data_IF_031704337754
#
_entry.id   IF_031704337754
#
_cell.length_a   1.000
_cell.length_b   1.000
_cell.length_c   1.000
_cell.angle_alpha   90.00
_cell.angle_beta   90.00
_cell.angle_gamma   90.00
#
_symmetry.space_group_name_H-M   'P 1'
#
loop_
_entity.id
_entity.type
_entity.pdbx_description
1 polymer ?
#
# COMPACT_ATOMS: atom_id res chain seq x y z
N UNK A 1 25.16 -13.42 5.69
CA UNK A 1 23.60 -13.05 6.29
C UNK A 1 22.85 -13.94 6.69
N UNK A 2 22.17 -13.43 7.84
CA UNK A 2 21.34 -14.41 8.87
C UNK A 2 19.84 -14.61 7.99
N UNK A 3 19.03 -15.47 7.88
CA UNK A 3 17.47 -15.42 7.63
C UNK A 3 16.42 -14.62 8.19
N UNK A 4 17.21 -13.57 9.25
CA UNK A 4 16.44 -12.87 10.31
C UNK A 4 16.13 -11.51 9.20
N UNK A 5 16.83 -11.14 8.34
CA UNK A 5 17.04 -9.93 7.47
C UNK A 5 15.98 -10.40 6.01
N UNK A 6 15.53 -11.13 5.79
CA UNK A 6 14.31 -11.00 4.52
C UNK A 6 13.42 -10.40 5.03
N UNK A 7 12.99 -9.64 4.22
CA UNK A 7 11.93 -8.79 3.64
C UNK A 7 10.40 -9.71 4.49
N UNK A 8 9.44 -9.51 4.84
CA UNK A 8 8.34 -10.51 4.89
C UNK A 8 7.02 -9.97 4.11
N UNK A 9 6.50 -10.54 3.27
CA UNK A 9 4.90 -9.98 2.24
C UNK A 9 4.39 -11.09 2.64
N UNK A 10 2.67 -10.34 2.97
CA UNK A 10 1.38 -10.86 3.14
C UNK A 10 0.70 -10.30 2.10
N UNK A 11 0.37 -11.79 1.06
CA UNK A 11 -0.50 -11.24 -0.27
C UNK A 11 -1.90 -12.00 0.27
N UNK A 12 -2.59 -11.22 0.19
CA UNK A 12 -3.95 -11.68 0.22
C UNK A 12 -4.55 -11.90 -1.41
N UNK A 13 -5.14 -13.28 -1.15
CA UNK A 13 -5.45 -13.68 -2.06
C UNK A 13 -6.80 -14.28 -2.31
N UNK A 14 -7.71 -14.01 -3.26
CA UNK A 14 -8.89 -14.84 -3.33
C UNK A 14 -9.69 -15.55 -4.60
N UNK A 15 -8.66 -15.03 -5.71
CA UNK A 15 -8.53 -15.92 -7.36
C UNK A 15 -9.73 -14.59 -7.67
N UNK A 16 -10.13 -13.50 -7.30
CA UNK A 16 -10.33 -12.53 -7.92
C UNK A 16 -9.58 -11.79 -9.00
N UNK A 17 -9.67 -11.06 -10.21
CA UNK A 17 -8.77 -10.01 -11.17
C UNK A 17 -8.60 -9.50 -10.06
N UNK A 18 -8.71 -8.81 -9.01
CA UNK A 18 -7.75 -8.02 -8.58
C UNK A 18 -6.72 -8.75 -7.73
N UNK A 19 -6.82 -10.33 -7.43
CA UNK A 19 -6.10 -11.00 -7.02
C UNK A 19 -4.86 -11.06 -7.70
N UNK A 20 -5.59 -11.25 -8.71
CA UNK A 20 -4.38 -11.57 -10.02
C UNK A 20 -3.80 -10.56 -10.50
N UNK A 21 -3.52 -9.43 -11.01
CA UNK A 21 -3.87 -8.19 -11.21
C UNK A 21 -2.55 -7.98 -9.19
N UNK A 22 -2.79 -8.12 -8.53
CA UNK A 22 -2.09 -7.79 -7.43
C UNK A 22 -0.76 -8.75 -7.58
N UNK A 23 -0.92 -10.02 -8.34
CA UNK A 23 0.35 -11.32 -8.46
C UNK A 23 1.21 -10.39 -9.72
N UNK A 24 0.53 -9.56 -10.47
CA UNK A 24 1.36 -9.17 -11.70
C UNK A 24 1.90 -8.28 -11.27
N UNK A 25 1.43 -7.39 -10.43
CA UNK A 25 1.72 -5.75 -9.53
C UNK A 25 3.27 -5.61 -9.16
N UNK A 26 3.32 -7.17 -8.45
CA UNK A 26 4.71 -7.48 -7.56
C UNK A 26 6.48 -6.95 -8.54
N UNK A 27 6.11 -7.51 -9.58
CA UNK A 27 7.17 -7.33 -10.50
C UNK A 27 7.50 -6.30 -11.05
N UNK A 28 6.28 -4.58 -10.85
CA UNK A 28 6.44 -3.47 -10.65
C UNK A 28 6.72 -2.66 -9.39
N UNK A 29 7.04 -3.48 -8.22
CA UNK A 29 6.98 -3.10 -6.50
C UNK A 29 8.02 -2.86 -6.35
N UNK A 30 9.00 -2.96 -7.43
CA UNK A 30 10.97 -2.91 -6.84
C UNK A 30 10.89 -3.75 -5.70
N UNK A 31 10.46 -4.98 -5.48
CA UNK A 31 10.84 -6.05 -4.46
C UNK A 31 12.23 -6.60 -4.52
N UNK A 32 12.62 -7.14 -3.10
CA UNK A 32 14.28 -7.78 -3.38
C UNK A 32 13.64 -9.00 -3.79
N UNK A 33 14.88 -9.65 -4.65
CA UNK A 33 15.57 -11.10 -5.06
C UNK A 33 15.24 -11.99 -4.11
N UNK A 34 14.98 -11.54 -3.00
CA UNK A 34 14.73 -12.79 -1.78
C UNK A 34 14.15 -11.93 -1.00
N UNK A 35 13.03 -12.89 -0.41
CA UNK A 35 12.05 -12.43 0.48
C UNK A 35 11.26 -13.95 1.54
N UNK A 36 10.60 -13.62 1.84
CA UNK A 36 9.50 -14.37 2.96
C UNK A 36 8.25 -13.94 2.48
N UNK A 37 7.23 -15.15 1.86
CA UNK A 37 5.93 -14.53 1.76
C UNK A 37 4.85 -15.35 2.40
N UNK A 38 3.94 -15.15 2.62
CA UNK A 38 2.62 -16.31 3.34
C UNK A 38 1.42 -15.40 2.02
N UNK A 39 0.98 -16.29 1.40
CA UNK A 39 -0.21 -16.49 0.61
C UNK A 39 -1.19 -16.91 1.43
N UNK A 40 -1.90 -15.70 1.47
CA UNK A 40 -3.09 -16.06 2.26
C UNK A 40 -4.28 -16.21 1.35
N UNK A 41 -5.52 -16.73 1.68
CA UNK A 41 -6.91 -17.21 1.09
C UNK A 41 -7.72 -17.30 2.56
N UNK A 42 -8.71 -16.33 2.62
CA UNK A 42 -9.45 -16.54 3.58
C UNK A 42 -11.35 -16.53 2.76
N UNK A 43 -11.45 -17.65 3.11
CA UNK A 43 -13.27 -18.11 3.01
C UNK A 43 -14.28 -17.41 3.86
N UNK A 44 -14.68 -16.48 3.39
CA UNK A 44 -16.03 -15.74 3.94
C UNK A 44 -17.45 -16.54 4.12
N UNK A 45 -17.20 -16.61 5.53
CA UNK A 45 -18.26 -17.25 6.03
C UNK A 45 -19.70 -16.17 6.29
N UNK A 46 -20.53 -16.48 5.55
CA UNK A 46 -21.61 -15.94 5.67
C UNK A 46 -22.49 -16.87 6.91
N UNK A 47 -22.11 -16.84 8.27
CA UNK A 47 -23.43 -17.32 9.56
C UNK A 47 -24.64 -16.74 8.83
N UNK A 48 -25.57 -17.59 8.66
CA UNK A 48 -27.00 -17.85 8.28
C UNK A 48 -27.65 -17.49 10.06
N UNK A 49 -28.24 -16.35 10.13
CA UNK A 49 -28.66 -16.15 11.72
C UNK A 49 -29.45 -17.84 11.86
N UNK A 50 -29.31 -18.06 13.65
CA UNK A 50 -29.65 -19.13 13.90
C UNK A 50 -31.20 -19.50 13.63
N UNK A 51 -31.55 -19.82 12.76
CA UNK A 51 -33.22 -20.06 12.52
C UNK A 51 -33.66 -21.51 13.43
N UNK A 52 -33.00 -22.34 14.19
CA UNK A 52 -33.61 -22.94 14.99
C UNK A 52 -32.89 -24.06 15.91
N UNK A 53 -32.63 -23.68 17.11
CA UNK A 53 -32.23 -24.47 18.43
C UNK A 53 -32.52 -26.15 17.37
N UNK A 54 -32.13 -27.21 17.28
CA UNK A 54 -31.92 -28.49 17.16
C UNK A 54 -31.25 -28.38 16.02
N UNK A 55 -29.92 -29.73 16.00
CA UNK A 55 -29.37 -30.15 15.28
C UNK A 55 -28.18 -29.38 14.31
N UNK A 56 -27.30 -29.97 15.20
CA UNK A 56 -25.68 -29.81 14.62
C UNK A 56 -25.66 -30.56 13.53
N UNK A 57 -25.50 -30.20 12.41
CA UNK A 57 -25.80 -31.23 11.12
C UNK A 57 -24.46 -31.61 11.22
N UNK A 58 -23.80 -32.95 11.07
CA UNK A 58 -22.63 -33.49 10.77
C UNK A 58 -22.28 -32.64 9.14
N UNK A 59 -23.13 -32.59 8.58
CA UNK A 59 -22.98 -31.83 6.98
C UNK A 59 -22.41 -30.34 7.24
N UNK A 60 -22.47 -29.90 8.41
CA UNK A 60 -21.57 -28.41 8.56
C UNK A 60 -19.89 -28.58 8.46
N UNK A 61 -19.71 -29.51 9.54
CA UNK A 61 -18.45 -29.86 9.88
C UNK A 61 -17.74 -30.26 8.36
N UNK A 62 -18.35 -30.94 7.42
CA UNK A 62 -17.82 -31.57 5.85
C UNK A 62 -17.52 -30.19 5.40
N UNK A 63 -18.42 -29.35 4.81
CA UNK A 63 -18.93 -28.17 3.96
C UNK A 63 -17.49 -27.76 4.60
N UNK A 64 -17.37 -27.06 6.12
CA UNK A 64 -16.29 -26.00 6.21
C UNK A 64 -14.53 -26.97 6.03
N UNK A 65 -14.33 -28.39 5.76
CA UNK A 65 -13.13 -28.62 5.73
C UNK A 65 -13.09 -28.61 4.10
N UNK A 66 -13.85 -28.50 3.54
CA UNK A 66 -14.20 -28.78 1.64
C UNK A 66 -13.70 -27.61 1.67
N UNK A 67 -14.35 -26.13 2.23
CA UNK A 67 -13.97 -25.00 1.72
C UNK A 67 -12.86 -24.67 2.31
N UNK A 68 -11.90 -25.29 3.24
CA UNK A 68 -10.80 -25.18 4.10
C UNK A 68 -9.38 -25.35 2.85
N UNK A 69 -10.17 -26.91 2.44
CA UNK A 69 -9.44 -27.30 0.80
C UNK A 69 -9.01 -26.79 -0.36
N UNK A 70 -10.23 -26.25 -0.36
CA UNK A 70 -10.25 -25.45 -1.90
C UNK A 70 -9.45 -23.75 -1.61
N UNK A 71 -9.57 -23.29 -0.49
CA UNK A 71 -8.95 -22.16 -0.04
C UNK A 71 -7.22 -22.60 0.03
N UNK A 72 -6.87 -23.21 0.43
CA UNK A 72 -5.90 -23.97 0.31
C UNK A 72 -4.92 -23.98 -1.17
N UNK A 73 -6.18 -25.02 -2.22
CA UNK A 73 -5.61 -24.85 -3.50
C UNK A 73 -5.55 -24.18 -3.78
N UNK A 74 -6.21 -22.78 -4.02
CA UNK A 74 -6.91 -21.40 -4.36
C UNK A 74 -5.18 -20.79 -4.33
N UNK A 75 -5.15 -21.08 -2.71
CA UNK A 75 -3.39 -20.50 -2.45
C UNK A 75 -2.08 -21.11 -3.14
N UNK A 76 -2.10 -22.40 -3.40
CA UNK A 76 -1.15 -22.96 -3.80
C UNK A 76 -0.69 -22.28 -5.13
N UNK A 77 -2.23 -22.18 -5.94
CA UNK A 77 -1.99 -21.75 -7.57
C UNK A 77 -1.13 -20.55 -7.33
N UNK A 78 -1.71 -19.49 -6.47
CA UNK A 78 -0.52 -18.12 -6.19
C UNK A 78 0.47 -18.47 -6.30
N UNK A 79 0.65 -19.42 -5.01
CA UNK A 79 2.37 -19.64 -4.47
C UNK A 79 3.03 -20.12 -6.11
N UNK A 80 2.69 -21.00 -6.76
CA UNK A 80 3.06 -21.61 -7.78
C UNK A 80 3.65 -20.52 -8.79
N UNK A 81 2.61 -19.13 -8.87
CA UNK A 81 2.62 -18.37 -10.14
C UNK A 81 3.88 -17.06 -9.53
N UNK A 82 3.70 -16.72 -8.30
CA UNK A 82 4.54 -16.23 -7.74
C UNK A 82 5.97 -16.65 -7.41
N UNK A 83 6.51 -17.50 -7.33
CA UNK A 83 7.50 -18.54 -7.71
C UNK A 83 8.15 -18.96 -8.81
N UNK A 84 7.23 -18.63 -9.95
CA UNK A 84 7.90 -18.67 -10.99
C UNK A 84 8.45 -17.19 -11.66
N UNK A 85 7.40 -15.83 -11.09
CA UNK A 85 7.90 -14.77 -10.85
C UNK A 85 9.62 -14.16 -10.07
N UNK A 86 9.42 -14.83 -8.77
CA UNK A 86 10.03 -14.94 -7.73
C UNK A 86 10.86 -16.43 -7.46
N UNK A 87 11.95 -16.76 -7.92
CA UNK A 87 12.34 -18.10 -7.80
C UNK A 87 13.25 -17.77 -6.27
N UNK A 88 13.60 -16.71 -6.50
CA UNK A 88 14.58 -16.57 -4.60
C UNK A 88 13.48 -16.65 -3.91
N UNK A 89 12.37 -16.83 -3.88
CA UNK A 89 11.19 -16.22 -2.75
C UNK A 89 11.10 -17.27 -1.97
N UNK A 90 11.01 -17.18 -0.35
CA UNK A 90 10.14 -18.67 0.23
C UNK A 90 9.00 -18.51 0.55
N UNK A 91 7.85 -19.08 0.06
CA UNK A 91 6.28 -18.97 -0.10
C UNK A 91 5.79 -19.93 0.41
N UNK A 92 5.28 -19.36 1.77
CA UNK A 92 4.38 -20.55 2.21
C UNK A 92 2.70 -20.24 1.85
N UNK A 93 2.39 -21.31 2.46
CA UNK A 93 0.62 -20.94 1.51
C UNK A 93 -0.50 -21.05 3.11
N UNK A 94 -1.60 -20.27 3.25
CA UNK A 94 -2.09 -20.06 4.62
C UNK A 94 -3.59 -20.02 4.39
N UNK A 95 -4.62 -20.48 5.03
CA UNK A 95 -6.17 -20.10 4.71
C UNK A 95 -6.97 -20.31 6.15
N UNK A 96 -8.17 -19.50 6.20
CA UNK A 96 -8.43 -19.33 6.69
C UNK A 96 -10.45 -19.16 6.85
N UNK A 97 -10.99 -18.97 7.74
CA UNK A 97 -12.36 -18.65 7.44
C UNK A 97 -12.99 -17.75 8.52
N UNK A 98 -13.57 -16.96 7.73
CA UNK A 98 -14.11 -15.47 8.77
C UNK A 98 -14.63 -14.54 7.64
N UNK A 99 -14.36 -13.18 8.45
CA UNK A 99 -14.37 -11.72 7.98
C UNK A 99 -12.85 -11.62 7.16
N UNK A 100 -12.74 -11.57 5.68
CA UNK A 100 -11.17 -11.57 4.88
C UNK A 100 -10.25 -10.39 5.69
N UNK A 101 -11.11 -9.27 5.52
CA UNK A 101 -10.40 -8.22 6.39
C UNK A 101 -9.70 -7.92 7.66
N UNK A 102 -10.36 -8.59 8.36
CA UNK A 102 -10.29 -8.97 9.72
C UNK A 102 -9.06 -9.97 9.99
N UNK A 103 -9.20 -11.19 9.11
CA UNK A 103 -8.09 -12.27 9.69
C UNK A 103 -6.79 -11.82 9.06
N UNK A 104 -6.98 -10.98 8.15
CA UNK A 104 -5.91 -10.48 7.01
C UNK A 104 -5.32 -9.68 8.16
N UNK A 105 -6.02 -8.83 9.00
CA UNK A 105 -5.06 -8.12 10.55
C UNK A 105 -4.71 -8.89 11.15
N UNK A 106 -5.11 -9.99 11.63
CA UNK A 106 -4.79 -10.73 12.66
C UNK A 106 -4.01 -11.88 12.61
N UNK A 107 -3.68 -12.38 11.21
CA UNK A 107 -2.40 -12.89 10.77
C UNK A 107 -1.37 -11.86 10.58
N UNK A 108 -1.31 -10.43 10.19
CA UNK A 108 -0.07 -9.69 9.72
C UNK A 108 0.34 -9.15 11.80
N UNK A 109 -0.85 -9.20 12.44
CA UNK A 109 -0.50 -8.96 13.65
C UNK A 109 0.66 -9.92 14.50
N UNK A 110 -0.02 -11.17 13.71
CA UNK A 110 0.95 -12.49 14.52
C UNK A 110 2.38 -12.55 13.72
N UNK A 111 2.40 -12.73 12.33
CA UNK A 111 3.37 -12.65 11.51
C UNK A 111 4.22 -11.26 11.54
N UNK A 112 4.30 -10.66 11.58
CA UNK A 112 4.93 -9.17 11.45
C UNK A 112 5.43 -8.90 10.33
N UNK A 113 4.71 -8.92 8.99
CA UNK A 113 4.94 -8.58 7.71
C UNK A 113 5.71 -6.92 7.57
N UNK A 114 6.37 -6.92 7.23
CA UNK A 114 6.83 -5.64 6.55
C UNK A 114 6.14 -4.79 5.30
N UNK A 115 5.39 -5.56 4.30
CA UNK A 115 4.53 -5.33 3.39
C UNK A 115 2.98 -6.37 3.27
N UNK A 116 2.01 -5.70 3.40
CA UNK A 116 0.90 -6.63 2.88
C UNK A 116 0.55 -6.12 1.55
N UNK A 117 0.14 -6.76 0.85
CA UNK A 117 -0.48 -6.68 -0.74
C UNK A 117 -1.74 -6.91 -0.81
N UNK A 118 -2.92 -6.31 -1.33
CA UNK A 118 -4.30 -6.60 -1.79
C UNK A 118 -4.30 -6.08 -2.75
N UNK A 119 -4.95 -6.90 -3.65
CA UNK A 119 -5.97 -6.23 -4.63
C UNK A 119 -6.78 -5.02 -4.66
N UNK A 120 -7.08 -3.87 -5.21
CA UNK A 120 -8.08 -3.25 -5.08
C UNK A 120 -9.46 -3.05 -4.79
N UNK A 121 -9.82 -4.60 -5.48
CA UNK A 121 -11.13 -4.84 -5.36
C UNK A 121 -11.46 -6.23 -5.53
N UNK A 122 -12.40 -6.89 -5.19
CA UNK A 122 -12.31 -8.53 -4.90
C UNK A 122 -13.64 -8.94 -5.68
N UNK A 123 -14.23 -10.25 -5.42
CA UNK A 123 -15.00 -10.87 -6.67
C UNK A 123 -16.81 -10.26 -6.44
N UNK A 124 -16.62 -9.00 -5.70
CA UNK A 124 -18.03 -8.12 -5.83
C UNK A 124 -18.22 -7.01 -6.01
N UNK A 125 -17.28 -6.61 -7.02
CA UNK A 125 -16.98 -5.00 -7.37
C UNK A 125 -17.27 -5.36 -8.89
N UNK A 126 -18.51 -4.61 -9.38
CA UNK A 126 -18.80 -4.34 -10.56
C UNK A 126 -18.01 -3.26 -11.05
N UNK A 127 -16.93 -3.10 -11.89
CA UNK A 127 -16.19 -2.11 -12.42
C UNK A 127 -14.85 -1.78 -11.42
N UNK A 128 -14.21 -1.26 -12.47
CA UNK A 128 -12.78 -0.38 -12.12
C UNK A 128 -12.42 0.66 -11.10
N UNK A 129 -13.57 0.99 -10.67
CA UNK A 129 -13.69 1.90 -9.76
C UNK A 129 -14.47 2.49 -8.36
N UNK A 130 -14.08 0.81 -7.90
CA UNK A 130 -14.70 0.46 -6.41
C UNK A 130 -13.35 0.11 -5.65
N UNK A 131 -13.26 0.92 -4.73
CA UNK A 131 -11.99 0.71 -3.75
C UNK A 131 -13.08 -0.32 -2.84
N UNK A 132 -12.56 -1.67 -2.71
CA UNK A 132 -13.21 -3.13 -2.01
C UNK A 132 -13.51 -2.78 -0.52
N UNK A 133 -14.08 -3.41 0.60
CA UNK A 133 -14.06 -3.23 1.61
C UNK A 133 -13.17 -3.87 2.55
N UNK A 134 -12.33 -4.67 2.20
CA UNK A 134 -11.22 -5.68 2.24
C UNK A 134 -10.29 -4.97 2.63
N UNK A 135 -9.79 -4.40 0.99
CA UNK A 135 -8.45 -3.17 0.82
C UNK A 135 -8.76 -1.87 1.78
N UNK A 136 -9.65 -1.43 1.90
CA UNK A 136 -10.06 -0.18 2.75
C UNK A 136 -9.92 -0.33 4.23
N UNK A 137 -10.52 -1.68 4.78
CA UNK A 137 -10.16 -2.43 6.24
C UNK A 137 -8.21 -2.42 6.46
N UNK A 138 -7.93 -3.51 5.39
CA UNK A 138 -6.42 -3.45 5.69
C UNK A 138 -5.87 -1.91 5.55
N UNK A 139 -6.48 -1.19 5.14
CA UNK A 139 -5.41 -0.33 4.83
C UNK A 139 -5.53 1.05 6.15
N UNK A 140 -6.68 0.99 6.53
CA UNK A 140 -7.04 1.46 7.89
C UNK A 140 -6.27 1.23 9.30
N UNK A 141 -6.49 -0.35 9.39
CA UNK A 141 -6.03 -1.17 10.47
C UNK A 141 -4.77 -1.92 10.83
N UNK A 142 -3.99 -2.12 9.36
CA UNK A 142 -2.39 -2.87 9.10
C UNK A 142 -1.81 -1.59 9.87
N UNK A 143 -0.69 -2.45 10.66
CA UNK A 143 -0.17 -1.46 11.47
C UNK A 143 1.82 -1.68 10.75
N UNK A 144 1.39 -2.17 9.73
CA UNK A 144 2.45 -2.22 8.67
C UNK A 144 2.93 -1.35 7.33
N UNK A 145 3.64 -1.73 6.28
CA UNK A 145 3.04 -0.91 4.98
C UNK A 145 1.75 -2.12 4.24
N UNK A 146 1.31 -0.88 3.11
CA UNK A 146 -0.14 -1.78 2.66
C UNK A 146 0.31 -1.63 0.59
N UNK A 147 0.19 -2.18 0.61
CA UNK A 147 0.31 -2.19 -1.07
C UNK A 147 -1.29 -2.51 -1.46
N UNK A 148 -2.05 -1.85 -2.13
CA UNK A 148 -2.96 -1.98 -2.84
C UNK A 148 -2.96 -2.14 -4.43
N UNK A 149 -2.89 -2.87 -4.49
CA UNK A 149 -2.37 -3.03 -6.54
C UNK A 149 -3.79 -3.47 -7.38
N UNK A 150 -3.11 -2.46 -8.12
CA UNK A 150 -3.92 -2.04 -9.70
C UNK A 150 -3.01 -2.52 -11.04
N UNK A 151 -3.09 -3.54 -11.16
CA UNK A 151 -2.04 -4.11 -12.36
C UNK A 151 -2.05 -3.45 -13.11
N UNK A 152 -0.80 -2.69 -13.90
CA UNK A 152 -1.01 -2.56 -15.50
C UNK A 152 0.09 -4.25 -16.14
N UNK A 153 -0.44 -4.53 -17.35
CA UNK A 153 0.29 -5.31 -17.54
C UNK A 153 1.08 -4.84 -18.49
N UNK A 154 2.89 -4.58 -18.07
CA UNK A 154 4.09 -3.90 -18.43
C UNK A 154 5.16 -5.20 -18.01
N UNK A 155 6.52 -5.02 -18.71
CA UNK A 155 7.08 -5.91 -19.29
C UNK A 155 7.91 -5.42 -17.89
N UNK A 156 8.57 -6.73 -16.94
CA UNK A 156 9.44 -6.58 -16.12
C UNK A 156 10.70 -5.74 -15.79
N UNK A 157 10.86 -5.37 -17.10
CA UNK A 157 12.48 -4.65 -17.47
C UNK A 157 12.03 -3.45 -17.95
N UNK A 158 10.71 -2.91 -18.28
CA UNK A 158 10.78 -1.49 -18.51
C UNK A 158 10.96 -0.78 -17.30
N UNK A 159 11.55 0.76 -17.11
CA UNK A 159 11.78 1.43 -16.48
C UNK A 159 10.64 1.88 -15.69
N UNK A 160 10.41 1.94 -14.12
CA UNK A 160 9.05 2.18 -13.38
C UNK A 160 9.79 3.61 -13.37
N UNK A 161 7.87 3.96 -13.22
CA UNK A 161 7.33 5.11 -13.40
C UNK A 161 6.89 5.40 -11.40
N UNK A 162 7.42 6.19 -10.83
CA UNK A 162 6.96 6.58 -9.13
C UNK A 162 6.51 7.99 -9.51
N UNK A 163 5.36 7.83 -8.45
CA UNK A 163 5.28 9.31 -7.74
C UNK A 163 5.28 8.85 -6.43
N UNK A 164 6.10 9.96 -5.37
CA UNK A 164 5.84 10.36 -4.17
C UNK A 164 5.68 11.37 -3.80
N UNK A 165 4.23 11.26 -2.96
CA UNK A 165 4.28 12.26 -2.00
C UNK A 165 4.95 12.48 -0.71
N UNK A 166 5.53 13.81 -0.81
CA UNK A 166 5.99 14.78 0.15
C UNK A 166 5.23 15.69 0.83
N UNK A 167 5.66 15.71 2.14
CA UNK A 167 4.63 16.77 3.03
C UNK A 167 6.35 17.12 4.31
N UNK A 168 7.01 16.31 4.41
CA UNK A 168 7.75 16.83 5.52
C UNK A 168 7.58 15.86 6.98
N UNK A 169 6.42 15.16 6.53
CA UNK A 169 6.21 14.37 8.08
C UNK A 169 7.43 13.01 8.06
N UNK A 170 7.54 11.95 9.08
CA UNK A 170 8.06 11.11 9.25
C UNK A 170 7.64 9.76 8.28
N UNK A 171 6.42 9.78 8.19
CA UNK A 171 6.02 9.15 7.54
C UNK A 171 6.32 9.11 5.86
N UNK A 172 6.04 10.23 5.69
CA UNK A 172 6.16 10.49 4.00
C UNK A 172 7.94 10.43 3.83
N UNK A 173 8.88 10.47 4.67
CA UNK A 173 10.03 10.39 4.74
C UNK A 173 10.70 8.99 4.22
N UNK A 174 9.92 8.07 5.10
CA UNK A 174 9.69 6.70 5.29
C UNK A 174 9.26 5.85 3.74
N UNK A 175 8.60 6.96 3.22
CA UNK A 175 7.70 6.37 1.76
C UNK A 175 9.47 6.72 0.65
N UNK A 176 9.56 7.85 0.99
CA UNK A 176 11.03 8.08 0.48
C UNK A 176 12.18 6.83 0.46
N UNK A 177 12.54 6.52 2.02
CA UNK A 177 13.31 5.71 2.13
C UNK A 177 13.06 4.34 1.67
N UNK A 178 12.09 3.99 1.56
CA UNK A 178 10.95 3.04 0.74
C UNK A 178 11.66 2.86 -0.02
N UNK A 179 11.36 3.57 -0.73
CA UNK A 179 11.56 4.02 -2.29
C UNK A 179 12.63 3.33 -2.91
N UNK A 180 13.75 4.42 -2.28
CA UNK A 180 15.46 4.05 -2.07
C UNK A 180 16.16 3.17 -2.15
N UNK A 181 15.13 2.03 -1.37
CA UNK A 181 15.80 0.89 -0.90
C UNK A 181 15.43 -0.11 -1.77
N UNK A 182 14.60 0.08 -2.35
CA UNK A 182 14.08 -1.36 -3.53
C UNK A 182 14.86 -1.27 -4.75
N UNK A 183 14.73 -2.33 -5.50
CA UNK A 183 15.53 -2.76 -6.38
C UNK A 183 14.67 -2.63 -7.75
N UNK A 184 15.36 -1.32 -8.22
CA UNK A 184 14.33 -0.57 -9.59
C UNK A 184 15.03 -1.01 -10.85
N UNK A 185 14.18 -1.41 -12.06
CA UNK A 185 14.93 -1.48 -13.19
C UNK A 185 15.66 -0.04 -13.45
N UNK A 186 16.80 -0.19 -14.56
CA UNK A 186 17.49 0.64 -14.85
C UNK A 186 16.80 1.50 -15.58
N UNK A 187 16.98 3.12 -15.48
CA UNK A 187 16.20 4.22 -15.69
C UNK A 187 15.03 4.42 -15.02
N UNK A 188 14.92 3.88 -14.16
CA UNK A 188 13.74 3.88 -13.75
C UNK A 188 13.45 5.51 -12.86
N UNK A 189 11.90 6.22 -13.07
CA UNK A 189 12.20 7.30 -12.74
C UNK A 189 10.94 7.60 -11.76
N UNK A 190 11.34 8.96 -10.64
CA UNK A 190 10.27 9.49 -9.69
C UNK A 190 9.95 10.72 -9.92
N UNK A 191 8.79 11.38 -9.72
CA UNK A 191 8.42 12.24 -9.35
C UNK A 191 7.74 12.71 -7.51
N UNK A 192 8.50 13.54 -7.33
CA UNK A 192 8.26 14.19 -5.72
C UNK A 192 7.14 14.86 -5.60
N UNK A 193 6.37 14.64 -5.75
CA UNK A 193 5.27 15.83 -5.31
C UNK A 193 5.10 16.62 -4.18
N UNK A 194 4.83 17.67 -3.80
CA UNK A 194 4.39 18.41 -2.90
C UNK A 194 3.26 19.43 -3.28
N UNK A 195 2.25 19.21 -2.30
CA UNK A 195 0.84 20.36 -2.15
C UNK A 195 1.67 21.31 -1.54
N UNK A 196 1.62 22.27 -1.84
CA UNK A 196 2.25 23.34 -1.44
C UNK A 196 0.82 24.20 -0.53
N UNK A 197 0.65 24.23 0.55
CA UNK A 197 0.03 24.90 1.57
C UNK A 197 -1.56 25.04 1.26
N UNK A 198 -2.06 25.62 2.75
CA UNK A 198 -3.16 26.64 2.93
C UNK A 198 -2.58 27.59 3.59
N UNK A 199 -3.20 28.72 3.22
CA UNK A 199 -2.93 30.23 3.85
C UNK A 199 -3.16 30.05 4.61
N UNK A 200 -3.07 30.26 5.94
CA UNK A 200 -3.59 30.17 7.66
C UNK A 200 -5.17 31.10 7.20
N UNK A 201 -6.34 30.84 7.41
CA UNK A 201 -8.07 31.69 7.31
C UNK A 201 -7.03 32.74 7.84
N UNK A 202 -7.13 33.76 7.85
CA UNK A 202 -7.19 35.13 8.28
C UNK A 202 -8.12 35.23 9.60
N UNK A 203 -8.76 34.54 10.27
CA UNK A 203 -10.23 34.36 10.73
C UNK A 203 -9.65 34.47 12.44
N UNK A 204 -8.73 34.59 12.49
CA UNK A 204 -7.84 34.69 14.21
C UNK A 204 -7.48 36.29 14.27
N UNK A 205 -8.00 37.23 14.95
CA UNK A 205 -8.05 38.68 14.68
C UNK A 205 -6.76 38.88 15.74
N UNK A 206 -5.93 37.99 16.40
CA UNK A 206 -4.51 38.24 17.48
C UNK A 206 -3.24 37.61 16.59
N UNK A 207 -3.45 37.28 15.27
CA UNK A 207 -2.77 37.00 14.87
C UNK A 207 -1.99 38.00 13.51
N UNK A 208 -1.06 38.93 13.75
CA UNK A 208 -0.78 39.55 12.56
C UNK A 208 0.47 38.40 11.88
N UNK A 209 0.25 37.38 11.38
CA UNK A 209 1.11 36.77 10.63
C UNK A 209 1.45 37.62 9.75
N UNK A 210 3.15 38.34 9.82
CA UNK A 210 3.82 38.87 9.02
C UNK A 210 3.17 37.69 7.23
N UNK A 211 2.40 37.50 6.32
CA UNK A 211 2.07 36.99 5.43
C UNK A 211 3.36 36.55 4.49
N UNK A 212 4.17 37.89 4.55
CA UNK A 212 5.76 37.59 3.42
C UNK A 212 6.58 36.87 4.51
N UNK A 213 6.59 37.10 6.05
CA UNK A 213 7.72 35.92 6.33
C UNK A 213 7.13 34.60 6.17
N UNK A 214 5.79 34.63 6.82
CA UNK A 214 5.48 32.96 6.74
C UNK A 214 5.50 32.38 5.41
N UNK A 215 5.19 33.06 3.88
CA UNK A 215 5.56 32.73 2.64
C UNK A 215 6.90 32.41 2.68
N UNK A 216 7.84 33.18 3.03
CA UNK A 216 9.54 33.07 2.80
C UNK A 216 9.69 31.45 3.49
N UNK A 217 9.63 31.34 4.80
CA UNK A 217 9.62 30.43 5.31
C UNK A 217 8.87 28.88 5.41
N UNK A 218 7.60 29.43 5.18
CA UNK A 218 6.52 27.91 3.62
C UNK A 218 7.62 27.47 2.66
N UNK A 219 8.09 28.46 1.84
CA UNK A 219 8.61 27.94 0.69
C UNK A 219 10.18 27.89 0.79
N UNK A 220 10.80 27.83 1.72
CA UNK A 220 12.06 27.46 2.41
C UNK A 220 12.31 26.22 2.80
N UNK A 221 10.51 25.81 3.66
CA UNK A 221 10.55 24.57 4.48
C UNK A 221 10.06 23.53 3.24
N UNK A 222 9.81 24.14 1.81
CA UNK A 222 9.22 23.02 1.22
C UNK A 222 10.39 22.92 0.26
N UNK A 223 11.12 23.49 0.11
CA UNK A 223 12.24 23.44 -0.58
C UNK A 223 13.38 22.39 -0.24
N UNK A 224 13.65 22.64 1.00
CA UNK A 224 14.26 21.29 1.75
C UNK A 224 13.67 19.98 1.64
N UNK A 225 12.66 20.22 1.69
CA UNK A 225 12.08 18.87 1.96
C UNK A 225 11.86 17.92 0.55
N UNK A 226 11.90 19.02 -0.26
CA UNK A 226 11.90 18.69 -1.76
C UNK A 226 13.27 17.79 -2.36
N UNK A 227 14.20 19.06 -2.37
CA UNK A 227 15.61 19.08 -2.42
C UNK A 227 16.12 17.64 -1.81
N UNK A 228 15.87 17.73 -0.25
CA UNK A 228 16.25 16.54 0.16
C UNK A 228 15.93 15.28 -0.40
N UNK A 229 14.73 14.72 -0.47
CA UNK A 229 14.16 13.64 -1.51
C UNK A 229 14.36 13.62 -2.61
N UNK A 230 14.94 14.44 -3.16
CA UNK A 230 15.46 14.14 -5.28
C UNK A 230 17.10 13.89 -4.33
N UNK A 231 18.21 14.90 -3.95
CA UNK A 231 19.02 13.84 -3.03
C UNK A 231 18.75 12.69 -2.85
N UNK A 232 18.28 12.18 -2.03
CA UNK A 232 17.83 10.79 -1.47
C UNK A 232 17.78 9.55 -2.93
N UNK A 233 16.88 9.56 -3.20
CA UNK A 233 16.09 9.40 -4.47
C UNK A 233 17.53 9.46 -5.63
N UNK A 234 17.92 10.91 -5.83
CA UNK A 234 18.90 10.57 -6.98
C UNK A 234 20.05 9.80 -6.45
N UNK A 235 20.72 9.46 -5.57
CA UNK A 235 22.05 8.77 -4.98
C UNK A 235 21.42 7.10 -4.89
N UNK A 236 20.38 7.30 -4.57
CA UNK A 236 19.53 5.81 -4.96
C UNK A 236 19.58 5.11 -6.39
N UNK A 237 20.15 5.91 -7.22
CA UNK A 237 19.77 5.93 -8.89
C UNK A 237 19.25 5.72 -9.66
N UNK A 238 17.73 6.49 -9.10
CA UNK A 238 16.51 7.05 -9.55
C UNK A 238 16.62 8.93 -10.40
N UNK A 239 15.98 9.02 -11.32
CA UNK A 239 15.85 10.07 -12.09
C UNK A 239 14.70 10.89 -11.11
N UNK A 240 15.12 11.47 -10.55
CA UNK A 240 14.41 12.57 -9.25
C UNK A 240 13.97 13.42 -10.74
N UNK A 241 12.46 14.11 -10.59
CA UNK A 241 12.15 14.92 -10.55
C UNK A 241 11.12 15.47 -9.49
N UNK A 242 10.43 16.80 -9.69
CA UNK A 242 10.20 17.84 -8.26
C UNK A 242 8.80 18.64 -9.11
N UNK A 243 7.64 18.30 -8.35
CA UNK A 243 6.42 18.95 -8.93
C UNK A 243 6.05 19.34 -7.51
N UNK A 244 5.58 20.89 -7.05
CA UNK A 244 5.33 21.86 -6.26
C UNK A 244 3.81 22.87 -6.87
N UNK A 245 2.34 22.38 -6.14
CA UNK A 245 1.79 22.57 -7.31
C UNK A 245 0.59 23.34 -5.76
N UNK A 246 0.09 24.37 -5.74
CA UNK A 246 -1.13 25.20 -4.72
C UNK A 246 -2.48 24.06 -5.01
N UNK A 247 -2.93 22.69 -5.02
CA UNK A 247 -3.68 22.08 -5.37
C UNK A 247 -3.89 20.99 -4.12
N UNK A 248 -5.75 20.69 -3.82
CA UNK A 248 -5.74 19.65 -3.27
C UNK A 248 -4.72 18.34 -3.77
N UNK A 249 -3.88 17.90 -2.33
CA UNK A 249 -2.83 16.99 -2.13
C UNK A 249 -3.21 15.49 -2.86
N UNK A 250 -4.33 15.24 -2.79
CA UNK A 250 -5.14 14.17 -3.34
C UNK A 250 -5.33 14.15 -5.26
N UNK A 251 -5.97 14.99 -5.25
CA UNK A 251 -6.30 15.43 -7.03
C UNK A 251 -4.78 15.74 -7.51
N UNK A 252 -3.74 16.07 -6.74
CA UNK A 252 -2.73 16.85 -7.19
C UNK A 252 -1.99 15.35 -7.66
N UNK A 253 -2.06 14.54 -6.52
CA UNK A 253 -0.99 13.60 -6.78
C UNK A 253 -1.56 12.07 -8.01
N UNK A 254 -3.09 11.74 -7.64
CA UNK A 254 -3.64 11.24 -8.42
C UNK A 254 -3.49 12.13 -10.49
N UNK A 255 -3.40 13.21 -9.96
CA UNK A 255 -3.39 13.73 -11.41
C UNK A 255 -1.90 13.53 -12.37
N UNK A 256 -1.11 14.11 -11.05
CA UNK A 256 0.59 13.92 -11.32
C UNK A 256 0.83 12.20 -12.16
N UNK A 257 0.41 11.27 -11.10
CA UNK A 257 0.46 9.61 -11.59
C UNK A 257 -0.03 9.68 -13.28
N UNK A 258 -1.68 10.38 -13.46
CA UNK A 258 -2.12 9.84 -14.84
C UNK A 258 -0.73 10.93 -15.82
N UNK A 259 -0.47 12.14 -15.53
CA UNK A 259 0.37 12.52 -16.65
C UNK A 259 1.99 11.79 -17.03
N UNK A 260 2.11 11.07 -15.59
CA UNK A 260 3.33 10.39 -15.40
C UNK A 260 3.19 9.11 -16.78
N UNK A 261 2.05 8.63 -16.44
CA UNK A 261 1.42 7.24 -16.24
C UNK A 261 2.00 6.52 -15.31
N UNK A 262 2.42 6.69 -14.32
CA UNK A 262 2.65 5.94 -13.36
C UNK A 262 2.57 4.50 -13.01
N UNK A 263 3.28 3.84 -12.82
CA UNK A 263 3.36 2.67 -12.12
C UNK A 263 2.54 2.23 -10.25
N UNK A 264 2.77 3.61 -9.80
CA UNK A 264 2.55 3.43 -8.43
C UNK A 264 2.91 4.78 -7.70
N UNK A 265 2.29 4.74 -6.66
CA UNK A 265 2.11 6.41 -6.03
C UNK A 265 2.34 5.70 -4.50
N UNK A 266 3.50 6.35 -3.79
CA UNK A 266 4.02 6.01 -2.46
C UNK A 266 2.99 7.11 -1.85
N UNK A 267 2.77 7.33 -0.39
CA UNK A 267 2.12 8.12 0.41
C UNK A 267 2.89 7.27 1.37
N UNK A 268 3.56 8.22 2.56
CA UNK A 268 3.09 7.90 4.27
C UNK A 268 1.59 7.72 4.64
N UNK A 269 1.57 6.58 5.57
CA UNK A 269 0.10 6.66 5.81
C UNK A 269 -0.23 7.55 6.77
N UNK A 270 0.63 8.58 7.37
CA UNK A 270 -0.05 9.87 8.02
C UNK A 270 0.85 10.94 7.53
N UNK A 271 0.17 12.06 7.45
CA UNK A 271 1.05 13.54 7.63
C UNK A 271 1.31 14.54 8.36
N UNK A 272 1.45 15.55 8.66
CA UNK A 272 2.20 16.15 9.76
C UNK A 272 0.71 16.88 9.75
N UNK A 273 0.50 16.83 11.37
CA UNK A 273 -0.49 17.02 12.45
C UNK A 273 -1.51 16.22 12.71
N UNK A 274 -1.42 14.73 12.99
CA UNK A 274 -2.10 14.21 13.67
C UNK A 274 -0.92 13.10 14.78
N UNK A 275 -1.81 13.46 15.52
CA UNK A 275 -1.12 12.64 17.00
C UNK A 275 -1.67 11.14 17.36
N UNK A 276 -2.81 10.72 16.25
CA UNK A 276 -3.27 9.40 17.04
C UNK A 276 -2.97 8.48 16.04
N UNK A 277 -2.25 7.46 16.86
CA UNK A 277 -1.45 6.20 16.28
C UNK A 277 -1.66 5.60 15.03
N UNK A 278 -3.45 5.45 15.15
CA UNK A 278 -3.82 4.24 14.27
C UNK A 278 -4.82 4.61 13.38
N UNK A 279 -5.08 6.28 12.94
CA UNK A 279 -5.86 6.40 11.61
C UNK A 279 -4.60 6.71 10.48
N UNK A 280 -5.50 6.30 9.09
CA UNK A 280 -4.91 6.61 8.05
C UNK A 280 -5.26 7.90 7.57
N UNK A 281 -4.01 8.40 6.81
CA UNK A 281 -4.10 10.37 6.69
C UNK A 281 -5.53 10.32 5.52
N UNK A 282 -6.47 11.61 5.57
CA UNK A 282 -6.94 11.89 4.50
C UNK A 282 -6.46 11.65 3.28
N UNK A 283 -5.76 11.86 3.21
CA UNK A 283 -4.45 12.11 2.16
C UNK A 283 -4.27 10.53 1.10
N UNK A 284 -3.40 9.87 2.24
CA UNK A 284 -3.09 8.10 1.62
C UNK A 284 -4.47 7.50 1.37
N UNK A 285 -5.49 7.52 2.25
CA UNK A 285 -7.06 6.72 1.89
C UNK A 285 -7.74 7.23 0.51
N UNK A 286 -7.79 8.85 0.57
CA UNK A 286 -8.00 9.08 -0.76
C UNK A 286 -7.25 8.94 -1.67
N UNK A 287 -6.26 8.76 -1.85
CA UNK A 287 -5.15 8.55 -2.78
C UNK A 287 -5.63 6.88 -3.11
N UNK A 288 -5.50 6.21 -2.40
CA UNK A 288 -5.56 4.98 -2.40
C UNK A 288 -7.10 4.32 -2.96
N UNK A 289 -8.22 5.22 -2.50
CA UNK A 289 -9.34 5.28 -3.26
C UNK A 289 -9.39 5.08 -4.76
N UNK A 290 -8.55 6.56 -5.44
CA UNK A 290 -9.32 7.19 -6.36
C UNK A 290 -7.63 6.63 -7.43
N UNK A 291 -7.06 6.73 -7.38
CA UNK A 291 -5.85 6.19 -8.48
C UNK A 291 -6.22 5.06 -9.18
N UNK A 292 -5.18 5.65 -10.56
CA UNK A 292 -5.12 4.51 -11.12
C UNK A 292 -4.67 3.71 -10.96
N UNK A 293 -3.45 3.73 -10.97
CA UNK A 293 -2.07 2.71 -10.83
C UNK A 293 -2.19 2.14 -9.27
N UNK A 294 -1.02 1.54 -8.71
CA UNK A 294 -1.04 0.83 -7.51
C UNK A 294 -0.69 2.29 -6.55
N UNK A 295 -1.13 2.00 -5.35
CA UNK A 295 -0.97 2.52 -4.21
C UNK A 295 -0.02 2.44 -3.27
N UNK A 296 1.18 2.65 -2.48
CA UNK A 296 1.76 1.91 -1.09
C UNK A 296 1.68 3.11 -0.57
N UNK A 297 1.08 2.17 0.80
CA UNK A 297 0.61 3.46 1.88
C UNK A 297 1.44 3.28 2.98
N UNK A 298 2.79 3.59 3.15
CA UNK A 298 4.16 3.42 3.84
C UNK A 298 3.74 4.04 5.38
N UNK A 299 4.21 2.90 6.33
CA UNK A 299 4.33 3.38 7.60
C UNK A 299 5.57 2.99 8.20
N UNK A 300 6.06 4.07 8.94
CA UNK A 300 7.62 3.97 9.38
C UNK A 300 7.09 2.77 10.93
N UNK A 301 8.38 2.09 10.18
CA UNK A 301 8.65 1.04 11.46
C UNK A 301 8.92 1.54 12.62
N UNK A 302 8.14 2.06 14.34
CA UNK A 302 8.62 2.77 15.75
C UNK A 302 9.12 1.10 15.83
N UNK A 303 10.51 0.88 16.15
CA UNK A 303 10.84 -0.64 17.00
C UNK A 303 10.42 0.31 18.84
N UNK A 304 9.23 -0.41 18.97
CA UNK A 304 8.86 -0.24 20.56
C UNK A 304 9.69 -1.12 21.49
N UNK A 305 10.93 0.42 21.72
CA UNK A 305 11.54 -0.30 22.86
C UNK A 305 10.86 -0.55 24.00
#
# INVERSE_FOLDING_TARGET
MKDSDLMKILIAYDGSEGAESAIDDLKRAGLPRRAEAIVLTITEELFPAPTSIGGVSTTFGKDLLEKEKDSLALARRAQSRIHQLFPGWKILVDAGIGSPGSEIIARADEWRPDLIVVGSHGHTALGRMFFGSVSQKVINEAHCSVRVARGRIVEPDVPARIIVGVDGSEEADAAVDEIASRNWPDGSEVRIVNSAWTIPSASDPGTAVNLEEWIARETERVSKVVEGAAEKLGSAGLKASIVVKEQDPKALLCSEAENLMADCIFVGARGMGRLERFLIGSVSSGVAARAHCSVEVVRSVRVVN
#
